data_IF_158624315225
#
_entry.id   IF_158624315225
#
_cell.length_a   1.000
_cell.length_b   1.000
_cell.length_c   1.000
_cell.angle_alpha   90.00
_cell.angle_beta   90.00
_cell.angle_gamma   90.00
#
_symmetry.space_group_name_H-M   'P 1'
#
loop_
_entity.id
_entity.type
_entity.pdbx_description
1 polymer ?
#
# COMPACT_ATOMS: atom_id res chain seq x y z
N UNK A 1 17.85 0.63 11.17
CA UNK A 1 17.00 0.76 10.07
C UNK A 1 15.97 -0.64 9.37
N UNK A 2 14.92 -0.45 8.77
CA UNK A 2 14.14 -1.13 8.47
C UNK A 2 14.78 -2.17 7.38
N UNK A 3 15.95 -2.25 6.71
CA UNK A 3 16.51 -2.66 5.69
C UNK A 3 15.40 -3.32 4.45
N UNK A 4 14.81 -2.26 4.28
CA UNK A 4 13.52 -2.22 3.21
C UNK A 4 13.87 -1.79 1.94
N UNK A 5 13.37 -2.27 0.86
CA UNK A 5 13.45 -1.55 -0.65
C UNK A 5 12.35 -0.51 -0.68
N UNK A 6 12.53 0.33 -1.70
CA UNK A 6 11.28 1.01 -1.90
C UNK A 6 10.13 -0.07 -2.34
N UNK A 7 10.49 -0.79 -3.44
CA UNK A 7 9.68 -1.91 -4.07
C UNK A 7 9.21 -3.41 -3.28
N UNK A 8 9.56 -3.77 -2.02
CA UNK A 8 8.91 -3.92 -1.10
C UNK A 8 7.22 -3.61 -0.91
N UNK A 9 7.22 -1.94 -0.61
CA UNK A 9 6.13 -1.53 -0.90
C UNK A 9 5.05 -1.75 -1.82
N UNK A 10 4.16 -2.14 -1.40
CA UNK A 10 3.04 -2.59 -2.41
C UNK A 10 1.86 -1.47 -2.04
N UNK A 11 1.63 -0.91 -1.54
CA UNK A 11 0.61 0.05 -1.20
C UNK A 11 1.31 1.51 -0.67
N UNK A 12 0.73 2.33 -1.00
CA UNK A 12 0.94 3.76 0.35
C UNK A 12 -0.54 4.21 0.48
N UNK A 13 -0.91 5.12 1.62
CA UNK A 13 -1.88 5.50 1.76
C UNK A 13 -1.28 6.84 2.12
N UNK A 14 -1.90 7.70 1.44
CA UNK A 14 -0.98 8.77 0.98
C UNK A 14 -1.91 9.89 2.07
N UNK A 15 -1.16 10.92 2.58
CA UNK A 15 -1.83 12.34 3.13
C UNK A 15 -2.46 12.78 2.18
N UNK A 16 -2.99 12.74 0.76
CA UNK A 16 -3.50 12.66 -0.27
C UNK A 16 -5.50 13.78 0.27
N UNK A 17 -5.01 15.11 0.21
CA UNK A 17 -6.40 16.17 0.96
C UNK A 17 -6.58 16.29 -0.66
N UNK A 18 -6.75 16.03 -1.57
CA UNK A 18 -7.29 16.48 -2.51
C UNK A 18 -6.90 17.70 -2.76
N UNK A 19 -6.11 18.46 -2.73
CA UNK A 19 -5.33 19.70 -3.10
C UNK A 19 -4.73 19.79 -4.43
N UNK A 20 -5.39 20.43 -5.24
CA UNK A 20 -5.02 20.89 -6.51
C UNK A 20 -3.60 21.10 -6.50
N UNK A 21 -3.05 21.29 -5.62
CA UNK A 21 -1.26 21.80 -5.59
C UNK A 21 -0.43 20.40 -4.67
N UNK A 22 -0.67 20.15 -3.62
CA UNK A 22 -0.61 19.10 -2.79
C UNK A 22 -0.42 17.71 -3.11
N UNK A 23 -1.71 17.13 -3.80
CA UNK A 23 -2.02 15.98 -4.72
C UNK A 23 -0.66 15.86 -5.03
N UNK A 24 -0.21 16.75 -6.61
CA UNK A 24 0.65 16.79 -7.14
C UNK A 24 2.35 16.75 -6.34
N UNK A 25 2.49 17.86 -5.62
CA UNK A 25 3.79 17.61 -4.80
C UNK A 25 3.96 16.10 -3.85
N UNK A 26 2.89 15.76 -3.60
CA UNK A 26 3.07 14.12 -3.09
C UNK A 26 3.59 13.14 -3.08
N UNK A 27 2.59 13.14 -4.71
CA UNK A 27 3.30 12.35 -5.79
C UNK A 27 4.79 12.29 -6.75
N UNK A 28 5.09 13.66 -6.62
CA UNK A 28 6.32 13.71 -7.20
C UNK A 28 7.90 13.49 -6.50
N UNK A 29 7.14 13.47 -4.79
CA UNK A 29 7.89 13.37 -3.96
C UNK A 29 8.02 11.86 -3.65
N UNK A 30 7.02 10.78 -3.87
CA UNK A 30 7.10 9.63 -3.83
C UNK A 30 7.73 9.12 -4.75
N UNK A 31 7.63 9.82 -6.53
CA UNK A 31 8.34 9.43 -7.66
C UNK A 31 9.71 9.43 -7.31
N UNK A 32 10.51 10.39 -6.17
CA UNK A 32 12.14 10.56 -6.36
C UNK A 32 12.24 9.84 -5.64
N UNK A 33 11.77 8.82 -4.70
CA UNK A 33 12.00 7.66 -3.92
C UNK A 33 11.86 5.93 -4.88
N UNK A 34 10.87 6.13 -5.02
CA UNK A 34 10.32 5.05 -6.26
C UNK A 34 10.36 5.22 -7.73
N UNK A 35 11.05 4.51 -8.65
CA UNK A 35 11.37 4.83 -9.76
C UNK A 35 10.75 3.58 -10.26
N UNK A 36 10.34 3.91 -11.62
CA UNK A 36 9.50 2.86 -12.20
C UNK A 36 10.70 1.83 -12.86
N UNK A 37 12.33 2.06 -13.23
CA UNK A 37 12.90 1.20 -13.62
C UNK A 37 13.10 -0.39 -12.06
N UNK A 38 12.46 -0.23 -11.28
CA UNK A 38 12.55 -1.15 -10.22
C UNK A 38 10.99 -1.73 -9.95
N UNK A 39 10.56 -1.37 -10.80
CA UNK A 39 8.92 -1.96 -10.28
C UNK A 39 8.63 -3.01 -11.98
N UNK A 40 7.68 -3.99 -11.66
CA UNK A 40 7.22 -5.03 -12.58
C UNK A 40 5.64 -4.37 -12.24
N UNK A 41 4.87 -3.95 -11.40
CA UNK A 41 3.82 -3.51 -11.61
C UNK A 41 3.59 -2.04 -10.67
N UNK A 42 2.58 -1.12 -11.13
CA UNK A 42 2.24 -0.04 -10.13
C UNK A 42 1.64 -0.13 -8.99
N UNK A 43 2.76 0.49 -8.11
CA UNK A 43 2.30 0.05 -6.87
C UNK A 43 0.65 1.46 -6.57
N UNK A 44 0.29 0.73 -5.61
CA UNK A 44 -1.21 1.33 -5.33
C UNK A 44 -0.90 2.34 -4.22
N UNK A 45 -1.87 3.42 -5.05
CA UNK A 45 -2.33 4.58 -3.89
C UNK A 45 -3.38 4.77 -3.39
N UNK A 46 -4.06 5.42 -2.50
CA UNK A 46 -4.82 6.01 -1.79
C UNK A 46 -5.02 6.65 -0.45
N UNK A 47 -6.12 7.30 -0.15
CA UNK A 47 -6.28 8.05 1.20
C UNK A 47 -7.78 7.61 1.62
N UNK A 48 -7.20 7.41 3.01
CA UNK A 48 -9.04 7.44 3.46
C UNK A 48 -9.89 8.44 3.71
N UNK A 49 -9.14 9.62 3.09
CA UNK A 49 -9.52 11.16 3.41
C UNK A 49 -11.02 11.16 2.06
N UNK A 50 -10.65 10.34 1.11
CA UNK A 50 -11.81 10.34 0.37
C UNK A 50 -13.18 9.80 0.61
N UNK A 51 -13.18 8.93 2.17
CA UNK A 51 -14.62 7.89 2.57
C UNK A 51 -14.87 9.58 3.79
N UNK A 52 -13.88 9.62 4.76
CA UNK A 52 -14.11 10.44 6.00
C UNK A 52 -14.12 11.57 6.08
N UNK A 53 -13.44 12.31 5.23
CA UNK A 53 -13.18 13.68 4.85
C UNK A 53 -11.69 14.13 5.91
N UNK A 54 -11.23 15.00 6.23
CA UNK A 54 -9.53 15.50 6.91
C UNK A 54 -10.23 15.14 8.35
N UNK A 55 -9.68 14.44 8.89
CA UNK A 55 -9.56 13.91 10.55
C UNK A 55 -8.83 15.00 11.69
N UNK A 56 -7.95 15.64 10.76
CA UNK A 56 -7.12 16.84 11.62
C UNK A 56 -6.13 15.57 12.46
N UNK A 57 -5.74 16.29 13.09
CA UNK A 57 -4.93 15.43 14.47
C UNK A 57 -5.48 13.91 14.03
N UNK A 58 -6.54 13.40 14.22
CA UNK A 58 -6.85 11.67 13.88
C UNK A 58 -6.23 11.36 12.42
N UNK A 59 -6.15 12.03 11.36
CA UNK A 59 -5.57 11.56 9.87
C UNK A 59 -4.73 10.70 10.39
N UNK A 60 -3.38 10.83 10.57
CA UNK A 60 -2.63 9.87 10.12
C UNK A 60 -2.87 8.50 10.83
N UNK A 61 -3.58 8.28 11.95
CA UNK A 61 -3.60 6.96 12.78
C UNK A 61 -5.42 6.23 12.40
N UNK A 62 -5.96 7.48 11.82
CA UNK A 62 -7.46 6.37 11.05
C UNK A 62 -6.66 6.19 9.59
N UNK A 63 -5.39 6.35 8.87
CA UNK A 63 -4.82 6.38 8.39
C UNK A 63 -4.48 4.96 8.35
N UNK A 64 -3.56 4.82 9.13
CA UNK A 64 -3.02 3.73 9.93
C UNK A 64 -3.66 2.30 9.99
N UNK A 65 -4.96 2.58 10.70
CA UNK A 65 -5.96 1.58 11.10
C UNK A 65 -6.80 1.32 9.81
N UNK A 66 -6.86 1.76 8.63
CA UNK A 66 -7.60 1.26 7.54
C UNK A 66 -5.69 0.48 6.94
N UNK A 67 -5.05 0.94 6.86
CA UNK A 67 -4.00 0.00 6.55
C UNK A 67 -4.27 -1.09 6.84
N UNK A 68 -3.84 -1.66 7.99
CA UNK A 68 -3.55 -2.82 9.14
C UNK A 68 -4.96 -3.54 8.86
N UNK A 69 -5.97 -3.00 8.94
CA UNK A 69 -7.42 -3.71 8.53
C UNK A 69 -7.20 -4.23 7.14
N UNK A 70 -6.74 -3.13 6.23
CA UNK A 70 -6.64 -4.06 4.39
C UNK A 70 -5.78 -4.90 4.38
N UNK A 71 -4.34 -5.06 5.25
CA UNK A 71 -3.18 -6.04 5.11
C UNK A 71 -3.81 -7.33 5.72
N UNK A 72 -4.86 -6.99 7.49
CA UNK A 72 -5.58 -8.39 8.06
C UNK A 72 -6.54 -8.73 6.84
N UNK A 73 -7.55 -8.37 6.51
CA UNK A 73 -7.86 -8.96 5.40
C UNK A 73 -8.18 -9.16 3.98
N UNK A 74 -6.88 -8.76 3.52
CA UNK A 74 -6.10 -8.84 2.39
C UNK A 74 -6.87 -8.29 1.19
N UNK A 75 -7.66 -7.30 1.51
CA UNK A 75 -8.56 -6.44 0.66
C UNK A 75 -7.72 -5.20 0.62
N UNK A 76 -7.64 -4.28 -0.33
CA UNK A 76 -7.88 -2.90 -0.46
C UNK A 76 -8.92 -2.31 -0.99
N UNK A 77 -9.09 -1.34 -0.30
CA UNK A 77 -10.52 -0.51 -0.63
C UNK A 77 -10.03 0.64 -1.58
N UNK A 78 -11.43 0.46 -2.29
CA UNK A 78 -11.17 1.86 -3.28
C UNK A 78 -10.74 3.14 -2.32
N UNK A 79 -10.36 3.99 -3.19
CA UNK A 79 -9.99 5.31 -3.25
C UNK A 79 -11.14 6.00 -4.34
N UNK A 80 -11.86 7.01 -3.26
CA UNK A 80 -13.65 7.58 -3.83
C UNK A 80 -13.05 9.19 -4.43
N UNK A 81 -13.63 9.77 -5.23
CA UNK A 81 -13.86 10.65 -6.17
C UNK A 81 -12.78 11.38 -7.05
N UNK A 82 -12.33 10.12 -7.40
CA UNK A 82 -10.96 9.89 -8.29
C UNK A 82 -11.09 9.17 -9.70
N UNK A 83 -12.46 9.23 -10.51
CA UNK A 83 -12.38 8.66 -11.46
C UNK A 83 -11.96 9.17 -12.78
N UNK A 84 -10.97 10.31 -12.06
CA UNK A 84 -10.20 11.08 -12.99
C UNK A 84 -9.22 11.64 -12.64
N UNK A 85 -7.80 11.00 -12.28
CA UNK A 85 -6.91 11.36 -11.25
C UNK A 85 -6.44 12.84 -12.33
N UNK A 86 -5.15 13.73 -11.26
CA UNK A 86 -4.94 14.67 -11.50
C UNK A 86 -4.37 15.04 -13.37
N UNK A 87 -4.44 15.26 -13.71
CA UNK A 87 -3.91 15.55 -15.16
C UNK A 87 -2.22 16.64 -15.18
N UNK A 88 -2.28 16.83 -13.10
CA UNK A 88 -1.01 17.71 -13.39
C UNK A 88 -0.08 16.72 -12.85
N UNK A 89 -0.46 15.46 -12.87
CA UNK A 89 0.98 14.16 -12.43
C UNK A 89 1.14 12.95 -13.87
N UNK A 90 1.92 12.67 -14.46
CA UNK A 90 2.17 12.25 -15.72
C UNK A 90 2.55 10.81 -15.05
N UNK A 91 1.07 10.52 -14.93
CA UNK A 91 0.13 8.41 -14.66
C UNK A 91 1.60 7.32 -15.13
N UNK A 92 1.73 7.57 -16.33
CA UNK A 92 2.37 7.00 -17.33
C UNK A 92 3.76 7.14 -17.33
N UNK A 93 4.48 8.20 -16.69
CA UNK A 93 5.76 7.86 -16.26
C UNK A 93 5.91 7.72 -14.63
N UNK A 94 5.17 7.44 -14.05
CA UNK A 94 4.98 6.86 -12.50
C UNK A 94 4.89 5.59 -12.48
N UNK A 95 5.57 5.41 -11.16
CA UNK A 95 5.32 4.27 -11.26
C UNK A 95 4.10 3.82 -9.77
N UNK A 96 3.08 5.02 -9.84
CA UNK A 96 1.95 4.90 -8.95
C UNK A 96 0.77 4.66 -9.43
N UNK A 97 -0.56 4.17 -9.26
CA UNK A 97 -1.29 4.24 -9.62
C UNK A 97 -2.86 3.89 -8.54
N UNK A 98 -3.57 5.36 -8.47
CA UNK A 98 -4.70 5.80 -7.92
C UNK A 98 -5.65 3.81 -7.72
N UNK A 99 -5.58 3.38 -6.33
CA UNK A 99 -6.82 2.56 -6.19
C UNK A 99 -8.35 2.73 -6.33
N UNK A 100 -8.69 2.72 -7.45
CA UNK A 100 -9.95 3.09 -8.04
C UNK A 100 -10.66 1.82 -8.04
N UNK A 101 -10.76 0.41 -7.34
CA UNK A 101 -11.54 -0.28 -7.52
C UNK A 101 -11.37 -1.02 -5.95
N UNK A 102 -12.54 -2.07 -5.28
CA UNK A 102 -12.69 -2.83 -4.42
C UNK A 102 -11.80 -4.18 -4.37
N UNK A 103 -10.99 -4.72 -4.63
CA UNK A 103 -9.90 -5.73 -4.78
C UNK A 103 -9.53 -6.47 -3.72
N UNK A 104 -9.52 -7.84 -3.91
CA UNK A 104 -8.22 -8.78 -2.95
C UNK A 104 -6.78 -7.66 -3.23
N UNK A 105 -5.82 -7.98 -2.25
CA UNK A 105 -4.67 -7.38 -2.08
C UNK A 105 -3.87 -8.56 -2.59
N UNK A 106 -3.75 -9.12 -4.07
CA UNK A 106 -2.78 -10.48 -4.35
C UNK A 106 -1.56 -9.60 -3.91
N UNK A 107 -0.68 -10.70 -3.19
CA UNK A 107 0.96 -10.67 -3.26
C UNK A 107 1.66 -11.99 -3.59
N UNK A 108 0.84 -13.20 -4.25
CA UNK A 108 1.77 -14.43 -5.01
C UNK A 108 2.26 -14.81 -3.36
N UNK A 109 2.29 -14.59 -2.14
CA UNK A 109 2.85 -15.28 -1.07
C UNK A 109 3.45 -14.70 -0.28
N UNK A 110 3.81 -13.52 -0.55
CA UNK A 110 4.99 -12.34 -0.14
C UNK A 110 4.55 -11.46 0.99
N UNK A 111 5.03 -11.31 1.90
CA UNK A 111 4.73 -10.04 2.98
C UNK A 111 4.15 -8.80 2.46
N UNK A 112 3.16 -8.36 2.64
CA UNK A 112 2.85 -7.10 1.98
C UNK A 112 3.39 -5.71 3.30
N UNK A 113 3.80 -4.91 2.58
CA UNK A 113 4.48 -3.67 3.12
C UNK A 113 3.81 -2.27 2.68
N UNK A 114 3.16 -1.73 3.25
CA UNK A 114 2.18 -0.56 3.42
C UNK A 114 2.82 0.33 4.02
N UNK A 115 3.24 1.59 3.37
CA UNK A 115 3.29 3.03 3.54
C UNK A 115 2.11 3.86 4.01
N UNK A 116 2.89 4.76 5.42
CA UNK A 116 1.29 5.37 5.93
C UNK A 116 1.96 6.87 5.74
N UNK A 117 1.71 7.86 4.81
CA UNK A 117 1.92 9.22 4.81
C UNK A 117 0.81 10.25 5.69
N UNK A 118 1.52 11.03 6.36
CA UNK A 118 1.11 12.33 6.94
C UNK A 118 1.81 13.12 7.10
N UNK A 119 1.52 14.74 6.52
CA UNK A 119 2.12 16.06 6.44
C UNK A 119 1.12 17.24 6.77
N UNK A 120 1.58 17.77 8.31
CA UNK A 120 1.37 18.86 8.72
C UNK A 120 1.67 20.11 8.34
N UNK A 121 0.46 20.84 8.51
CA UNK A 121 0.48 22.11 7.52
C UNK A 121 1.99 23.16 8.36
N UNK A 122 2.15 22.92 9.75
CA UNK A 122 3.46 24.01 10.48
C UNK A 122 5.04 22.72 9.44
N UNK A 123 4.92 21.99 8.64
CA UNK A 123 5.96 21.03 8.15
C UNK A 123 6.24 19.88 8.29
N UNK A 124 5.79 19.87 9.82
CA UNK A 124 6.41 18.47 10.26
C UNK A 124 5.61 17.18 9.73
N UNK A 125 6.52 15.88 8.72
CA UNK A 125 5.94 14.93 8.24
C UNK A 125 6.97 14.09 8.99
N UNK A 126 5.55 12.89 8.23
CA UNK A 126 6.11 11.06 8.84
C UNK A 126 5.25 10.50 8.11
N UNK A 127 6.30 9.67 8.38
CA UNK A 127 5.94 8.27 6.85
C UNK A 127 6.53 6.94 7.87
N UNK A 128 5.45 5.86 7.91
CA UNK A 128 5.78 4.95 8.56
C UNK A 128 5.38 3.80 7.81
N UNK A 129 6.11 2.70 7.70
CA UNK A 129 5.83 1.30 6.72
C UNK A 129 5.08 0.75 7.83
N UNK A 130 4.08 -0.12 7.51
CA UNK A 130 3.02 -0.89 7.96
C UNK A 130 3.19 -2.72 7.59
N UNK A 131 3.26 -3.93 8.03
CA UNK A 131 3.14 -5.34 7.33
C UNK A 131 2.78 -5.80 8.61
N UNK A 132 1.98 -6.67 7.94
CA UNK A 132 1.49 -8.42 8.85
C UNK A 132 2.43 -9.52 8.43
N UNK A 133 3.15 -10.44 9.03
CA UNK A 133 3.17 -11.36 9.00
C UNK A 133 2.17 -12.39 8.76
N UNK A 134 2.45 -12.99 7.88
CA UNK A 134 1.40 -14.00 7.11
C UNK A 134 2.25 -15.09 7.68
N UNK A 135 2.02 -16.53 8.83
CA UNK A 135 2.45 -17.71 9.11
C UNK A 135 1.69 -18.23 7.70
N UNK A 136 2.75 -19.01 6.77
CA UNK A 136 2.31 -20.07 5.80
C UNK A 136 1.73 -21.08 6.15
N UNK A 137 1.19 -21.91 6.13
CA UNK A 137 1.13 -23.12 6.92
C UNK A 137 2.42 -24.33 6.30
N UNK A 138 3.29 -24.87 6.84
CA UNK A 138 4.28 -25.77 6.50
C UNK A 138 3.76 -26.78 5.52
N UNK A 139 4.49 -26.90 4.27
CA UNK A 139 4.02 -28.34 3.71
C UNK A 139 4.51 -29.37 4.47
N UNK A 140 2.96 -29.95 4.93
CA UNK A 140 3.00 -31.59 5.42
C UNK A 140 3.51 -32.24 4.67
N UNK A 141 4.86 -32.36 4.62
CA UNK A 141 5.65 -33.61 3.98
C UNK A 141 4.62 -34.87 3.90
N UNK A 142 3.66 -35.55 3.50
CA UNK A 142 3.02 -36.45 3.38
C UNK A 142 4.18 -37.83 2.64
N UNK A 143 5.11 -38.00 3.49
CA UNK A 143 5.93 -38.93 2.79
C UNK A 143 4.93 -40.46 3.59
N UNK A 144 4.23 -40.56 2.61
CA UNK A 144 3.85 -42.05 2.77
C UNK A 144 4.47 -42.74 3.03
N UNK A 145 4.83 -43.53 4.31
CA UNK A 145 5.28 -44.80 4.21
C UNK A 145 4.53 -45.99 4.04
N UNK A 146 4.58 -46.79 2.81
CA UNK A 146 4.26 -47.40 2.18
C UNK A 146 4.42 -48.71 3.16
N UNK A 147 3.83 -48.97 3.83
CA UNK A 147 3.87 -50.86 4.32
C UNK A 147 3.98 -51.54 3.26
N UNK A 148 4.68 -52.11 2.47
CA UNK A 148 5.55 -52.90 1.83
C UNK A 148 4.17 -54.46 2.91
N UNK A 149 3.95 -55.39 2.60
CA UNK A 149 3.40 -56.32 3.15
C UNK A 149 4.37 -57.20 2.64
N UNK A 150 5.17 -57.98 3.04
CA UNK A 150 5.80 -58.81 3.08
C UNK A 150 5.21 -59.81 3.90
N UNK A 151 4.30 -61.00 3.87
CA UNK A 151 4.84 -62.68 2.77
C UNK A 151 4.52 -63.44 4.10
#
# INVERSE_FOLDING_TARGET
>A
MAELAPFDISYIETHGTGTQLGDPVEISTLSRVFTPENTKQKIKIGSLKSNLGHLDTASGVSGLIKVSLALKNNLLPQTLHCEQPSKKIEWDKNCFAVNNENGQWQTEGQTHFAGVSSFGIEGTNAHMVDFIWICMPEKTSAAGHGLQSVG
#
